data_IF_062713751915
#
_entry.id   IF_062713751915
#
_cell.length_a   1.000
_cell.length_b   1.000
_cell.length_c   1.000
_cell.angle_alpha   90.00
_cell.angle_beta   90.00
_cell.angle_gamma   90.00
#
_symmetry.space_group_name_H-M   'P 1'
#
loop_
_entity.id
_entity.type
_entity.pdbx_description
1 polymer ?
#
# COMPACT_ATOMS: atom_id res chain seq x y z
N UNK A 1 18.61 -4.28 -30.57
CA UNK A 1 19.51 -4.11 -29.96
C UNK A 1 19.28 -4.05 -28.34
N UNK A 2 20.11 -4.68 -27.67
CA UNK A 2 19.81 -5.47 -26.26
C UNK A 2 19.95 -3.68 -25.64
N UNK A 3 19.34 -3.76 -24.26
CA UNK A 3 19.75 -2.75 -23.38
C UNK A 3 20.86 -2.65 -22.90
N UNK A 4 21.14 -1.07 -22.89
CA UNK A 4 22.63 -0.56 -22.04
C UNK A 4 23.23 -1.12 -20.92
N UNK A 5 21.75 -1.22 -19.88
CA UNK A 5 21.63 -1.43 -18.44
C UNK A 5 22.27 -3.09 -18.39
N UNK A 6 21.84 -4.22 -19.60
CA UNK A 6 22.16 -5.61 -19.78
C UNK A 6 24.01 -5.83 -20.04
N UNK A 7 24.31 -4.56 -20.92
CA UNK A 7 25.45 -5.01 -21.11
C UNK A 7 26.35 -4.50 -19.94
N UNK A 8 25.91 -3.64 -18.95
CA UNK A 8 26.48 -3.09 -17.73
C UNK A 8 26.60 -4.16 -16.55
N UNK A 9 25.62 -4.65 -16.48
CA UNK A 9 25.56 -5.72 -15.25
C UNK A 9 26.56 -6.92 -15.68
N UNK A 10 26.54 -7.10 -16.67
CA UNK A 10 27.87 -8.35 -17.06
C UNK A 10 28.78 -7.80 -17.02
N UNK A 11 29.43 -6.79 -17.49
CA UNK A 11 30.83 -6.67 -17.37
C UNK A 11 31.37 -6.40 -16.29
N UNK A 12 30.67 -6.17 -15.37
CA UNK A 12 31.57 -5.46 -13.75
C UNK A 12 30.60 -6.16 -12.11
N UNK A 13 29.46 -6.32 -12.61
CA UNK A 13 28.74 -7.24 -11.19
C UNK A 13 28.57 -8.48 -11.25
N UNK A 14 29.40 -8.71 -9.33
CA UNK A 14 28.88 -9.48 -9.10
C UNK A 14 27.81 -10.19 -9.04
N UNK A 15 27.36 -11.30 -9.13
CA UNK A 15 26.19 -12.16 -9.60
C UNK A 15 25.52 -12.06 -7.61
N UNK A 16 24.38 -11.28 -7.27
CA UNK A 16 24.15 -10.65 -6.13
C UNK A 16 23.30 -12.07 -6.12
N UNK A 17 23.82 -12.91 -4.85
CA UNK A 17 22.99 -14.45 -4.51
C UNK A 17 21.51 -13.90 -4.09
N UNK A 18 20.34 -13.62 -4.62
CA UNK A 18 18.82 -13.56 -4.12
C UNK A 18 18.44 -14.39 -3.53
N UNK A 19 19.05 -15.59 -3.49
CA UNK A 19 18.67 -16.78 -2.66
C UNK A 19 18.99 -16.86 -0.91
N UNK A 20 19.77 -15.83 -0.94
CA UNK A 20 20.37 -15.35 1.10
C UNK A 20 19.17 -15.49 1.35
N UNK A 21 18.69 -15.74 3.27
CA UNK A 21 17.73 -15.26 3.72
C UNK A 21 17.69 -13.95 4.03
N UNK A 22 18.79 -13.01 4.29
CA UNK A 22 18.71 -11.47 3.88
C UNK A 22 18.32 -10.78 2.70
N UNK A 23 18.72 -11.34 1.81
CA UNK A 23 18.55 -10.82 0.81
C UNK A 23 16.86 -10.79 0.65
N UNK A 24 16.47 -12.32 0.72
CA UNK A 24 14.74 -12.46 0.45
C UNK A 24 14.13 -11.46 1.33
N UNK A 25 14.77 -11.21 2.73
CA UNK A 25 13.83 -10.37 3.83
C UNK A 25 13.91 -8.92 3.19
N UNK A 26 15.16 -8.68 2.49
CA UNK A 26 15.01 -6.91 1.66
C UNK A 26 14.15 -6.90 0.60
N UNK A 27 14.14 -7.99 0.01
CA UNK A 27 13.55 -7.97 -1.59
C UNK A 27 11.93 -8.69 -1.09
N UNK A 28 11.38 -8.98 -0.08
CA UNK A 28 10.33 -9.23 0.61
C UNK A 28 9.97 -7.40 0.83
N UNK A 29 10.97 -7.03 1.65
CA UNK A 29 10.36 -5.74 2.30
C UNK A 29 10.40 -4.67 1.21
N UNK A 30 11.15 -5.01 0.04
CA UNK A 30 10.49 -4.00 -1.20
C UNK A 30 9.39 -4.27 -2.04
N UNK A 31 9.29 -5.78 -2.01
CA UNK A 31 7.62 -5.22 -2.46
C UNK A 31 6.36 -5.81 -1.93
N UNK A 32 6.46 -5.31 -0.55
CA UNK A 32 5.12 -5.32 0.59
C UNK A 32 5.06 -3.72 0.26
N UNK A 33 3.33 -3.75 0.68
CA UNK A 33 2.93 -2.41 1.10
C UNK A 33 2.65 -1.77 -0.51
N UNK A 34 2.18 -0.29 -0.12
CA UNK A 34 1.87 0.59 -1.45
C UNK A 34 2.79 1.04 -2.01
N UNK A 35 3.87 1.13 -1.96
CA UNK A 35 5.31 1.88 -2.52
C UNK A 35 6.58 0.76 -3.01
N UNK A 36 5.77 0.00 -3.92
CA UNK A 36 7.30 -1.16 -4.39
C UNK A 36 8.09 -0.13 -5.13
N UNK A 37 9.05 -0.75 -4.36
CA UNK A 37 10.20 -0.01 -5.45
C UNK A 37 11.11 1.18 -5.55
N UNK A 38 10.38 1.81 -4.57
CA UNK A 38 11.28 3.32 -3.66
C UNK A 38 12.46 2.32 -3.00
N UNK A 39 13.69 3.01 -4.28
CA UNK A 39 15.16 3.02 -3.65
C UNK A 39 15.50 3.38 -2.10
N UNK A 40 14.74 4.08 -0.95
CA UNK A 40 14.84 4.84 0.43
C UNK A 40 14.00 3.94 1.36
N UNK A 41 14.14 2.96 1.59
CA UNK A 41 13.27 2.43 2.81
C UNK A 41 14.23 1.89 3.93
N UNK A 42 13.71 2.54 4.87
CA UNK A 42 14.70 1.94 6.41
C UNK A 42 13.97 0.32 6.70
N UNK A 43 14.80 -0.54 7.03
CA UNK A 43 14.08 -1.92 7.70
C UNK A 43 14.77 -2.16 8.49
N UNK A 44 14.22 -2.68 9.43
CA UNK A 44 14.41 -3.04 10.48
C UNK A 44 14.09 -4.74 10.13
N UNK A 45 15.11 -5.34 11.12
CA UNK A 45 15.39 -7.13 10.54
C UNK A 45 16.04 -7.07 11.38
N UNK A 46 15.61 -8.80 11.83
CA UNK A 46 16.15 -9.56 13.02
C UNK A 46 17.60 -10.16 12.65
N UNK A 47 18.22 -10.67 14.00
CA UNK A 47 19.24 -11.25 13.42
C UNK A 47 18.87 -12.90 12.67
N UNK A 48 17.39 -13.22 12.75
CA UNK A 48 17.53 -14.32 12.14
C UNK A 48 16.57 -13.94 10.98
N UNK A 49 17.03 -12.98 10.37
CA UNK A 49 16.64 -12.58 8.73
C UNK A 49 15.25 -12.38 8.87
N UNK A 50 14.74 -11.74 9.79
CA UNK A 50 13.12 -11.80 10.12
C UNK A 50 12.77 -10.26 9.52
N UNK A 51 11.75 -9.75 8.61
CA UNK A 51 11.31 -8.63 8.58
C UNK A 51 10.67 -7.69 9.53
N UNK A 52 10.86 -7.41 10.71
CA UNK A 52 10.53 -6.55 11.72
C UNK A 52 9.65 -5.64 11.45
N UNK A 53 10.20 -4.47 10.63
CA UNK A 53 9.46 -3.49 10.15
C UNK A 53 10.35 -2.61 9.02
N UNK A 54 9.09 -1.92 8.27
CA UNK A 54 9.62 -0.57 7.39
C UNK A 54 8.72 0.31 7.90
N UNK A 55 9.44 1.70 6.99
CA UNK A 55 8.65 2.78 7.13
C UNK A 55 10.05 3.71 5.29
N UNK A 56 9.15 3.80 4.82
CA UNK A 56 9.63 4.86 3.72
C UNK A 56 10.48 6.39 4.46
N UNK A 57 11.78 6.38 3.80
CA UNK A 57 12.55 7.88 4.34
C UNK A 57 11.88 8.95 4.14
N UNK A 58 11.21 9.38 2.88
CA UNK A 58 10.59 10.29 2.95
C UNK A 58 9.48 10.69 3.49
N UNK A 59 8.59 9.44 4.08
CA UNK A 59 7.77 10.02 4.83
C UNK A 59 8.02 10.13 6.39
N UNK A 60 8.71 9.02 6.71
CA UNK A 60 9.63 9.60 7.87
C UNK A 60 10.29 10.89 8.51
N UNK A 61 11.25 11.11 7.13
CA UNK A 61 11.77 12.89 7.05
C UNK A 61 10.43 13.74 7.09
N UNK A 62 9.03 13.85 6.42
CA UNK A 62 8.19 14.63 6.72
C UNK A 62 7.18 14.44 7.77
N UNK A 63 7.14 13.19 8.30
CA UNK A 63 6.26 13.02 9.70
C UNK A 63 7.27 13.88 10.87
N UNK A 64 8.59 13.42 10.92
CA UNK A 64 9.06 14.52 11.67
C UNK A 64 9.71 15.57 11.58
N UNK A 65 9.38 16.34 10.44
CA UNK A 65 9.82 17.96 10.52
C UNK A 65 8.27 18.20 10.67
N UNK A 66 7.09 17.86 10.86
CA UNK A 66 5.47 18.40 10.61
C UNK A 66 6.12 17.90 12.01
N UNK A 67 5.71 17.39 12.92
CA UNK A 67 5.99 17.10 14.41
C UNK A 67 6.83 17.81 15.50
N UNK A 68 8.40 18.18 14.62
CA UNK A 68 9.64 19.05 14.83
C UNK A 68 10.27 18.05 15.96
N UNK A 69 9.76 17.03 15.95
CA UNK A 69 10.52 16.19 16.48
C UNK A 69 12.13 15.69 16.33
N UNK A 70 12.64 15.31 17.37
CA UNK A 70 14.37 15.13 17.06
C UNK A 70 14.61 13.71 16.56
N UNK A 71 15.52 13.82 15.27
CA UNK A 71 16.12 12.63 14.51
C UNK A 71 16.04 11.10 15.39
N UNK A 72 16.67 11.32 16.66
CA UNK A 72 16.58 10.54 17.15
C UNK A 72 15.54 9.64 17.89
N UNK A 73 14.50 10.70 18.94
CA UNK A 73 13.57 10.64 18.90
C UNK A 73 12.52 10.01 18.05
N UNK A 74 12.25 10.19 16.50
CA UNK A 74 11.71 9.41 15.49
C UNK A 74 11.70 8.53 15.46
N UNK A 75 13.35 7.93 15.27
CA UNK A 75 13.89 6.70 14.78
C UNK A 75 14.31 5.41 15.95
N UNK A 76 13.89 6.08 17.53
CA UNK A 76 13.25 5.39 18.17
C UNK A 76 11.98 4.83 18.54
N UNK A 77 11.03 5.69 18.23
CA UNK A 77 9.64 5.45 18.12
C UNK A 77 9.43 4.28 16.89
N UNK A 78 9.87 4.52 15.43
CA UNK A 78 9.98 3.75 14.34
C UNK A 78 10.16 2.26 15.03
N UNK A 79 11.67 1.93 15.90
CA UNK A 79 11.92 0.57 16.30
C UNK A 79 11.16 0.39 17.26
N UNK A 80 10.60 0.68 17.94
CA UNK A 80 9.55 0.32 19.34
C UNK A 80 8.48 -0.17 18.38
N UNK A 81 7.77 0.49 17.33
CA UNK A 81 6.61 -0.35 16.82
C UNK A 81 7.02 -1.44 15.74
N UNK A 82 7.91 -1.23 15.08
CA UNK A 82 8.61 -2.24 14.79
C UNK A 82 8.52 -3.57 15.59
N UNK A 83 9.48 -3.54 17.04
CA UNK A 83 8.94 -4.31 17.59
C UNK A 83 7.94 -4.88 17.86
N UNK A 84 7.03 -4.06 18.30
CA UNK A 84 5.25 -4.53 18.92
C UNK A 84 4.73 -4.89 17.47
N UNK A 85 5.36 -5.24 16.51
CA UNK A 85 4.83 -5.68 15.10
C UNK A 85 3.85 -5.15 14.57
N UNK A 86 3.72 -3.88 14.77
CA UNK A 86 2.91 -2.56 13.98
C UNK A 86 3.36 -1.99 12.85
N UNK A 87 4.02 -3.28 12.14
CA UNK A 87 4.88 -2.45 11.06
C UNK A 87 4.77 -1.16 10.14
N UNK A 88 4.96 -0.15 10.28
CA UNK A 88 4.71 1.11 10.35
C UNK A 88 4.64 1.56 8.81
N UNK A 89 4.17 0.81 7.51
CA UNK A 89 3.92 0.93 6.51
C UNK A 89 2.86 0.03 6.01
N UNK A 90 1.91 0.28 5.58
CA UNK A 90 0.05 0.19 5.57
C UNK A 90 0.01 -1.41 5.11
N UNK A 91 -0.49 -2.37 6.26
CA UNK A 91 -0.06 -3.90 6.26
C UNK A 91 -1.06 -4.59 5.00
N UNK A 92 -0.65 -5.44 4.46
CA UNK A 92 -1.08 -6.49 3.49
C UNK A 92 -2.09 -6.90 4.24
N UNK A 93 -3.14 -7.11 3.57
CA UNK A 93 -4.31 -7.64 4.57
C UNK A 93 -4.71 -9.06 4.05
N UNK A 94 -4.28 -10.49 4.81
CA UNK A 94 -4.86 -11.53 4.16
C UNK A 94 -6.51 -11.93 4.67
N UNK A 95 -6.57 -12.47 3.80
CA UNK A 95 -8.04 -13.16 4.20
C UNK A 95 -8.35 -14.71 3.58
N UNK A 96 -9.14 -15.52 4.36
CA UNK A 96 -9.30 -16.58 4.82
C UNK A 96 -10.56 -17.12 5.23
N UNK A 97 -10.81 -18.34 5.00
CA UNK A 97 -12.30 -18.93 5.28
C UNK A 97 -12.75 -19.15 6.77
N UNK A 98 -11.73 -19.01 7.66
CA UNK A 98 -11.71 -18.66 8.86
C UNK A 98 -11.90 -17.10 9.49
N UNK A 99 -11.15 -16.24 8.58
CA UNK A 99 -11.34 -14.76 8.74
C UNK A 99 -11.57 -14.08 7.65
N UNK A 100 -12.75 -14.34 7.16
CA UNK A 100 -13.37 -13.88 5.84
C UNK A 100 -13.04 -11.88 5.65
N UNK A 101 -13.19 -11.76 6.91
CA UNK A 101 -12.92 -10.25 7.29
C UNK A 101 -12.13 -9.37 8.04
N UNK A 102 -12.07 -7.75 7.77
CA UNK A 102 -10.73 -7.70 8.53
C UNK A 102 -11.49 -5.86 8.04
N UNK A 103 -10.95 -5.36 9.23
CA UNK A 103 -11.05 -3.95 9.34
C UNK A 103 -9.18 -2.99 9.27
N UNK A 104 -9.33 -2.25 8.01
CA UNK A 104 -8.12 -1.37 7.79
C UNK A 104 -8.75 0.37 8.21
N UNK A 105 -7.83 1.05 8.60
CA UNK A 105 -7.87 2.28 9.04
C UNK A 105 -6.50 2.88 8.49
N UNK A 106 -6.77 4.22 7.97
CA UNK A 106 -5.66 4.69 7.42
C UNK A 106 -6.06 6.06 6.82
N UNK A 107 -4.95 6.84 6.50
CA UNK A 107 -5.19 8.22 6.16
C UNK A 107 -4.92 8.09 4.25
N UNK A 108 -5.57 9.25 4.01
CA UNK A 108 -5.47 9.36 2.32
C UNK A 108 -4.96 11.22 2.40
N UNK A 109 -3.98 10.98 1.04
CA UNK A 109 -3.60 12.76 0.69
C UNK A 109 -3.79 13.07 -0.34
N UNK A 110 -4.68 14.63 -0.98
CA UNK A 110 -4.41 15.26 -2.16
C UNK A 110 -2.82 15.30 -2.44
N UNK A 111 -2.77 14.63 -3.76
CA UNK A 111 -1.59 15.01 -4.65
C UNK A 111 -0.91 16.82 -4.47
N UNK A 112 0.45 16.58 -3.78
CA UNK A 112 1.04 17.71 -4.00
C UNK A 112 1.74 17.92 -5.04
N UNK A 113 2.31 16.91 -5.58
CA UNK A 113 3.13 17.00 -6.80
C UNK A 113 2.64 15.57 -7.45
N UNK A 114 2.87 16.27 -8.66
CA UNK A 114 2.31 15.04 -9.99
C UNK A 114 0.67 14.82 -9.96
N UNK A 115 0.21 13.47 -10.78
CA UNK A 115 -1.05 13.60 -10.67
C UNK A 115 -1.98 12.39 -9.30
N UNK A 116 -1.51 11.83 -8.44
CA UNK A 116 -1.89 10.73 -7.83
C UNK A 116 -1.04 10.55 -6.69
N UNK A 117 -1.31 10.33 -5.42
CA UNK A 117 -0.85 10.36 -4.24
C UNK A 117 -1.59 8.92 -3.57
N UNK A 118 -1.39 7.65 -4.06
CA UNK A 118 -2.26 6.58 -3.35
C UNK A 118 -1.22 6.00 -1.71
N UNK A 119 -2.19 6.26 -1.23
CA UNK A 119 -2.36 5.20 0.00
C UNK A 119 -2.85 3.99 -0.46
N UNK A 120 -1.88 2.54 -0.52
CA UNK A 120 -2.41 1.42 -1.36
C UNK A 120 -2.60 0.17 -0.21
N UNK A 121 -4.01 -0.48 0.28
CA UNK A 121 -3.84 -1.86 0.82
C UNK A 121 -3.64 -2.56 -0.02
N UNK A 122 -2.66 -3.30 0.53
CA UNK A 122 -2.94 -5.10 -0.47
C UNK A 122 -3.84 -6.13 0.14
N UNK A 123 -4.51 -6.32 -0.62
CA UNK A 123 -5.54 -7.56 -0.12
C UNK A 123 -5.05 -9.27 -0.72
N UNK A 124 -4.70 -10.13 -0.10
CA UNK A 124 -4.57 -11.51 -0.04
C UNK A 124 -5.84 -12.15 0.05
N UNK A 125 -6.62 -12.62 -0.91
CA UNK A 125 -7.06 -13.58 -1.27
C UNK A 125 -7.02 -14.75 -1.86
N UNK A 126 -5.90 -15.32 -1.95
CA UNK A 126 -5.71 -16.21 -2.30
C UNK A 126 -6.11 -17.28 -1.78
N UNK A 127 -6.33 -17.51 -0.40
CA UNK A 127 -6.82 -18.94 0.24
C UNK A 127 -8.36 -19.11 -0.16
N UNK A 128 -9.12 -17.95 -1.05
CA UNK A 128 -10.16 -18.49 -1.42
C UNK A 128 -9.83 -19.09 -3.32
N UNK A 129 -9.30 -20.41 -3.23
CA UNK A 129 -9.36 -21.27 -4.40
C UNK A 129 -10.13 -21.33 -5.14
N UNK A 130 -11.34 -21.51 -4.83
CA UNK A 130 -12.57 -21.47 -6.15
C UNK A 130 -13.47 -19.65 -6.35
N UNK A 131 -12.61 -19.12 -5.78
CA UNK A 131 -12.81 -17.09 -6.04
C UNK A 131 -14.06 -17.16 -5.13
N UNK A 132 -14.61 -16.01 -5.32
CA UNK A 132 -15.61 -15.34 -4.69
C UNK A 132 -15.91 -14.19 -4.90
N UNK A 133 -16.48 -13.24 -3.93
CA UNK A 133 -16.85 -11.86 -4.16
C UNK A 133 -15.89 -11.12 -2.53
N UNK A 134 -15.50 -10.10 -3.29
CA UNK A 134 -14.55 -9.39 -2.13
C UNK A 134 -15.65 -7.82 -2.06
N UNK A 135 -15.76 -7.50 -1.28
CA UNK A 135 -16.79 -6.37 -0.67
C UNK A 135 -15.86 -5.25 -0.09
N UNK A 136 -15.76 -4.20 -0.06
CA UNK A 136 -14.93 -3.28 0.51
C UNK A 136 -16.21 -1.98 0.94
N UNK A 137 -16.40 -2.11 2.35
CA UNK A 137 -16.82 -1.44 2.62
C UNK A 137 -15.92 -0.15 3.30
N UNK A 138 -16.06 1.46 3.12
CA UNK A 138 -15.62 2.51 3.14
C UNK A 138 -16.21 3.53 4.02
N UNK A 139 -15.73 4.31 4.87
CA UNK A 139 -16.56 5.26 5.15
C UNK A 139 -15.21 5.87 5.59
N UNK A 140 -15.33 7.29 5.17
CA UNK A 140 -14.36 8.74 5.21
C UNK A 140 -14.42 9.81 6.24
N UNK A 141 -13.73 10.22 6.86
CA UNK A 141 -13.30 10.26 8.18
C UNK A 141 -14.27 12.02 7.80
N UNK A 142 -13.93 12.91 8.64
CA UNK A 142 -14.33 14.65 8.84
C UNK A 142 -13.46 15.46 8.18
N UNK A 143 -12.55 15.02 7.79
CA UNK A 143 -11.47 15.77 7.15
C UNK A 143 -11.65 16.60 6.12
N UNK A 144 -11.44 17.71 5.32
CA UNK A 144 -11.26 18.46 3.91
C UNK A 144 -11.37 17.97 2.70
N UNK A 145 -10.46 16.56 2.81
CA UNK A 145 -10.27 15.73 2.05
C UNK A 145 -11.31 14.75 1.30
N UNK A 146 -11.51 15.03 -0.01
CA UNK A 146 -12.53 14.04 -0.72
C UNK A 146 -11.59 13.16 -0.71
N UNK A 147 -12.19 11.72 -1.26
CA UNK A 147 -11.19 10.30 -1.30
C UNK A 147 -12.09 9.75 -2.25
N UNK A 148 -10.95 9.48 -3.77
CA UNK A 148 -10.91 8.43 -4.82
C UNK A 148 -10.60 7.01 -4.15
N UNK A 149 -11.33 6.02 -4.47
CA UNK A 149 -10.79 4.58 -3.81
C UNK A 149 -10.76 3.84 -5.36
N UNK A 150 -9.90 3.12 -6.05
CA UNK A 150 -9.77 2.29 -6.93
C UNK A 150 -9.42 0.60 -6.40
N UNK A 151 -10.13 -0.13 -7.25
CA UNK A 151 -9.28 -1.17 -6.52
C UNK A 151 -9.30 -2.01 -7.86
N UNK A 152 -8.32 -2.49 -8.16
CA UNK A 152 -7.28 -2.98 -8.98
C UNK A 152 -6.54 -4.65 -8.68
N UNK A 153 -6.43 -5.31 -9.71
CA UNK A 153 -5.88 -6.45 -9.99
C UNK A 153 -4.47 -6.34 -8.87
N UNK A 154 -3.83 -7.39 -8.82
CA UNK A 154 -2.40 -7.17 -7.25
C UNK A 154 -1.25 -7.33 -8.39
N UNK A 155 -1.55 -7.88 -9.72
CA UNK A 155 -0.13 -7.90 -10.57
C UNK A 155 -0.39 -6.54 -11.78
N UNK A 156 -1.65 -5.60 -12.06
CA UNK A 156 -1.78 -4.81 -12.42
C UNK A 156 -1.04 -3.12 -11.22
N UNK A 157 -1.50 -2.40 -11.95
CA UNK A 157 -0.03 -0.99 -11.40
C UNK A 157 -1.21 -0.04 -11.40
N UNK A 158 -1.67 0.60 -9.91
CA UNK A 158 -2.57 2.00 -10.63
C UNK A 158 -2.81 2.80 -11.32
N UNK A 159 -4.06 3.32 -11.51
CA UNK A 159 -3.57 4.35 -12.43
C UNK A 159 -3.07 5.63 -12.19
N UNK A 160 -2.14 6.39 -13.31
CA UNK A 160 -1.06 7.52 -13.02
C UNK A 160 -1.55 8.38 -13.70
N UNK A 161 -2.78 7.97 -14.17
CA UNK A 161 -3.50 9.07 -15.33
C UNK A 161 -4.72 10.20 -14.41
N UNK A 162 -4.69 11.16 -15.00
CA UNK A 162 -5.57 12.20 -14.02
C UNK A 162 -7.05 11.48 -14.47
N UNK A 163 -6.81 11.04 -15.17
CA UNK A 163 -8.68 10.59 -15.89
C UNK A 163 -8.44 9.06 -15.17
N UNK A 164 -9.07 8.36 -14.29
CA UNK A 164 -9.37 6.97 -14.59
C UNK A 164 -10.60 6.38 -15.24
N UNK A 165 -10.75 5.46 -15.43
CA UNK A 165 -12.04 4.73 -16.40
C UNK A 165 -11.98 3.31 -15.62
N UNK A 166 -13.51 3.24 -15.68
CA UNK A 166 -13.95 1.35 -15.24
C UNK A 166 -13.25 0.86 -16.44
N UNK A 167 -12.17 0.75 -17.10
CA UNK A 167 -11.37 -0.21 -17.87
C UNK A 167 -10.38 -0.52 -17.57
N UNK A 168 -9.73 0.20 -16.27
CA UNK A 168 -8.63 0.34 -16.05
C UNK A 168 -8.53 0.00 -14.30
N UNK A 169 -9.70 -0.17 -13.87
CA UNK A 169 -9.88 -0.60 -12.56
C UNK A 169 -11.19 -1.74 -12.45
N UNK A 170 -10.85 -2.29 -11.41
CA UNK A 170 -12.25 -3.74 -11.20
C UNK A 170 -13.42 -3.08 -10.54
N UNK A 171 -13.41 -1.90 -10.07
CA UNK A 171 -14.15 -0.72 -8.95
C UNK A 171 -13.95 0.27 -8.85
N UNK A 172 -14.39 1.45 -8.71
CA UNK A 172 -14.36 2.42 -8.15
C UNK A 172 -15.02 3.48 -7.16
N UNK A 173 -14.64 4.34 -6.03
CA UNK A 173 -16.03 4.69 -5.38
C UNK A 173 -15.16 6.11 -5.76
N UNK A 174 -15.62 7.34 -5.53
CA UNK A 174 -15.73 8.68 -4.95
C UNK A 174 -16.65 8.75 -3.72
N UNK A 175 -15.64 9.67 -2.65
CA UNK A 175 -16.37 9.62 -1.62
C UNK A 175 -16.08 11.25 -0.90
N UNK A 176 -16.91 11.72 -0.75
CA UNK A 176 -17.08 13.06 0.16
C UNK A 176 -16.80 12.93 1.49
N UNK A 177 -16.21 13.70 2.39
CA UNK A 177 -16.12 13.60 4.00
C UNK A 177 -17.13 13.22 4.79
N UNK A 178 -17.29 12.29 5.84
CA UNK A 178 -18.47 11.55 6.39
C UNK A 178 -19.68 11.00 5.67
N UNK A 179 -18.44 10.45 4.74
CA UNK A 179 -19.48 9.64 3.94
C UNK A 179 -19.15 7.91 3.84
N UNK A 180 -20.21 7.38 3.58
CA UNK A 180 -20.10 5.77 2.98
C UNK A 180 -19.81 5.28 1.67
N UNK A 181 -19.29 4.46 1.32
CA UNK A 181 -19.65 3.81 -0.08
C UNK A 181 -19.13 2.11 0.34
N UNK A 182 -19.34 1.56 -0.87
CA UNK A 182 -18.82 0.18 -1.50
C UNK A 182 -18.33 -0.33 -2.47
N UNK A 183 -17.55 -0.88 -2.77
CA UNK A 183 -16.83 -1.42 -3.71
C UNK A 183 -16.90 -3.02 -4.17
N UNK A 184 -17.36 -3.80 -5.27
CA UNK A 184 -17.60 -5.01 -5.25
C UNK A 184 -16.85 -5.33 -6.28
N UNK A 185 -16.73 -6.79 -6.06
CA UNK A 185 -15.77 -7.31 -7.24
C UNK A 185 -15.46 -8.93 -7.05
N UNK A 186 -16.45 -9.38 -8.09
CA UNK A 186 -15.82 -11.15 -8.05
C UNK A 186 -14.96 -11.72 -9.24
N UNK A 187 -14.51 -12.72 -8.62
CA UNK A 187 -13.32 -13.68 -8.77
C UNK A 187 -13.61 -14.51 -8.85
N UNK A 188 -13.16 -15.59 -9.95
CA UNK A 188 -13.14 -16.72 -9.91
C UNK A 188 -12.22 -17.72 -9.09
N UNK A 189 -10.84 -17.55 -8.83
CA UNK A 189 -10.02 -17.84 -8.35
C UNK A 189 -9.16 -17.00 -7.01
N UNK A 190 -8.42 -17.91 -6.20
CA UNK A 190 -7.89 -16.96 -5.13
C UNK A 190 -6.57 -16.16 -5.96
N UNK A 191 -6.79 -14.54 -5.51
CA UNK A 191 -5.66 -14.04 -5.82
C UNK A 191 -5.37 -12.84 -5.25
N UNK A 192 -4.74 -12.15 -5.65
CA UNK A 192 -4.19 -10.37 -4.69
C UNK A 192 -5.27 -9.70 -5.28
N UNK A 193 -5.36 -8.43 -4.53
CA UNK A 193 -6.11 -6.84 -5.31
C UNK A 193 -5.33 -5.93 -4.46
N UNK A 194 -5.29 -4.85 -4.81
CA UNK A 194 -4.69 -3.57 -4.54
C UNK A 194 -6.15 -2.39 -4.39
N UNK A 195 -6.10 -1.95 -2.88
CA UNK A 195 -7.39 -1.11 -3.08
C UNK A 195 -6.57 0.74 -2.93
N UNK A 196 -6.20 1.18 -3.62
CA UNK A 196 -5.72 2.63 -3.50
C UNK A 196 -6.89 3.55 -3.48
N UNK A 197 -6.33 4.44 -2.56
CA UNK A 197 -6.97 5.62 -1.92
C UNK A 197 -6.17 6.84 -2.06
N UNK A 198 -6.85 7.71 -2.81
CA UNK A 198 -6.02 9.30 -2.82
C UNK A 198 -6.90 10.35 -2.91
N UNK A 199 -6.49 11.71 -2.75
CA UNK A 199 -7.57 12.73 -2.41
C UNK A 199 -7.61 13.23 -3.95
N UNK A 200 -8.70 13.88 -3.81
CA UNK A 200 -9.46 14.53 -5.34
C UNK A 200 -8.81 15.95 -5.38
N UNK A 201 -8.07 15.84 -6.15
CA UNK A 201 -7.05 17.37 -6.82
C UNK A 201 -7.41 18.38 -7.06
N UNK A 202 -8.82 18.09 -7.70
CA UNK A 202 -9.77 19.15 -8.46
C UNK A 202 -10.82 19.93 -7.04
N UNK A 203 -10.91 19.12 -6.03
CA UNK A 203 -12.03 20.14 -5.24
C UNK A 203 -11.64 19.83 -3.50
N UNK A 204 -10.71 19.59 -3.48
CA UNK A 204 -9.87 19.43 -2.27
C UNK A 204 -8.33 20.56 -2.47
N UNK A 205 -7.83 21.10 -1.51
CA UNK A 205 -6.77 21.87 -1.63
C UNK A 205 -5.48 20.63 -1.49
N UNK A 206 -4.40 20.97 -2.48
CA UNK A 206 -3.19 20.39 -2.28
C UNK A 206 -2.88 20.04 -0.65
N UNK A 207 -2.27 18.85 -0.58
CA UNK A 207 -1.87 18.03 0.31
C UNK A 207 -2.54 17.97 1.82
N UNK A 208 -4.30 18.25 1.66
CA UNK A 208 -5.09 17.90 2.38
C UNK A 208 -5.11 16.56 2.95
N UNK A 209 -5.37 16.38 3.54
CA UNK A 209 -5.73 14.87 4.63
C UNK A 209 -6.96 14.44 4.78
N UNK A 210 -7.09 13.03 4.75
CA UNK A 210 -8.69 12.84 5.20
C UNK A 210 -8.43 11.45 5.74
N UNK A 211 -9.06 10.49 6.69
CA UNK A 211 -9.10 9.34 7.14
C UNK A 211 -10.03 8.63 6.37
N UNK A 212 -9.76 7.20 5.91
CA UNK A 212 -10.80 6.34 5.84
C UNK A 212 -11.09 5.11 7.04
N UNK A 213 -12.37 4.36 7.00
CA UNK A 213 -12.15 2.91 7.30
C UNK A 213 -12.21 2.11 6.28
N UNK A 214 -11.78 1.19 6.12
CA UNK A 214 -12.19 -0.43 4.95
C UNK A 214 -12.54 -1.33 5.43
N UNK A 215 -13.67 -1.99 5.97
CA UNK A 215 -13.67 -2.84 6.20
C UNK A 215 -13.69 -3.97 4.92
N UNK A 216 -12.73 -4.99 5.05
CA UNK A 216 -12.90 -6.04 3.64
C UNK A 216 -13.39 -7.16 3.99
N UNK A 217 -13.86 -8.06 2.92
CA UNK A 217 -14.83 -8.96 3.16
C UNK A 217 -14.74 -9.92 2.03
N UNK A 218 -14.77 -11.34 2.10
CA UNK A 218 -15.00 -12.26 1.18
C UNK A 218 -15.76 -13.03 1.36
N UNK A 219 -16.87 -13.12 0.30
CA UNK A 219 -17.81 -14.19 0.28
C UNK A 219 -17.59 -15.17 -0.93
N UNK A 220 -17.38 -16.39 -0.04
CA UNK A 220 -17.08 -17.68 -1.30
C UNK A 220 -18.50 -17.86 -2.04
N UNK A 221 -18.08 -18.32 -3.03
CA UNK A 221 -18.71 -18.85 -4.03
C UNK A 221 -19.45 -19.87 -3.60
#
# INVERSE_FOLDING_TARGET
MRDPIAKRCEREGKIFDTSHPLAQAIIKGWKTGSKKGSPVDCFVISADFELMGRQLVNEFFNDNWEKKRRDEESYLMFLKECLEGKQPGLGNITLNSEEPSQDVFDVFRTPIVGYKDYTVVVIDARAFEKGGTLTIDIETGRADAEGHFYLVDGDDDLPTTERVTKYMVLAMKWLEPDETGQLTHRFDRGQFFKLGATGCYGRSEKGSTNAFKAKISVEEN
#
